data_IF_466400160182
#
_entry.id   IF_466400160182
#
_cell.length_a   1.000
_cell.length_b   1.000
_cell.length_c   1.000
_cell.angle_alpha   90.00
_cell.angle_beta   90.00
_cell.angle_gamma   90.00
#
_symmetry.space_group_name_H-M   'P 1'
#
loop_
_entity.id
_entity.type
_entity.pdbx_description
1 polymer ?
#
# COMPACT_ATOMS: atom_id res chain seq x y z
N UNK A 1 -29.67 -14.05 -10.14
CA UNK A 1 -29.00 -15.58 -9.04
C UNK A 1 -28.18 -14.16 -8.29
N UNK A 2 -28.94 -14.31 -6.56
CA UNK A 2 -28.42 -13.50 -5.95
C UNK A 2 -27.21 -13.71 -5.38
N UNK A 3 -25.95 -12.60 -5.55
CA UNK A 3 -24.85 -12.69 -4.69
C UNK A 3 -25.54 -12.91 -2.83
N UNK A 4 -25.04 -13.10 -2.27
CA UNK A 4 -24.77 -13.34 -0.82
C UNK A 4 -24.19 -12.76 -0.61
N UNK A 5 -24.13 -11.41 0.48
CA UNK A 5 -23.41 -9.84 0.57
C UNK A 5 -22.18 -10.41 1.46
N UNK A 6 -21.96 -11.73 2.46
CA UNK A 6 -20.94 -11.51 3.29
C UNK A 6 -19.68 -12.34 2.85
N UNK A 7 -19.27 -13.01 1.35
CA UNK A 7 -18.18 -13.08 1.20
C UNK A 7 -17.01 -12.33 0.87
N UNK A 8 -16.65 -11.07 1.21
CA UNK A 8 -16.22 -9.82 1.62
C UNK A 8 -14.85 -10.17 1.86
N UNK A 9 -13.38 -9.84 1.77
CA UNK A 9 -12.33 -9.60 2.36
C UNK A 9 -12.07 -8.76 3.00
N UNK A 10 -13.18 -7.65 2.87
CA UNK A 10 -13.65 -6.51 3.54
C UNK A 10 -13.95 -7.07 5.34
N UNK A 11 -13.91 -8.23 5.34
CA UNK A 11 -14.44 -8.89 6.79
C UNK A 11 -12.64 -8.88 7.85
N UNK A 12 -12.12 -9.22 7.10
CA UNK A 12 -10.62 -9.69 7.39
C UNK A 12 -10.24 -8.01 8.04
N UNK A 13 -10.47 -7.37 6.77
CA UNK A 13 -9.82 -5.79 6.77
C UNK A 13 -10.26 -4.66 7.52
N UNK A 14 -11.97 -4.86 7.92
CA UNK A 14 -11.95 -4.24 8.85
C UNK A 14 -12.12 -4.78 10.43
N UNK A 15 -11.94 -6.19 10.56
CA UNK A 15 -11.50 -6.24 11.70
C UNK A 15 -10.18 -5.65 12.11
N UNK A 16 -9.37 -5.86 11.26
CA UNK A 16 -7.94 -5.32 11.25
C UNK A 16 -7.44 -4.05 11.36
N UNK A 17 -8.84 -2.82 10.67
CA UNK A 17 -9.24 -1.24 10.71
C UNK A 17 -9.57 -1.19 12.40
N UNK A 18 -10.59 -1.97 12.68
CA UNK A 18 -11.04 -1.63 14.49
C UNK A 18 -10.22 -2.16 15.20
N UNK A 19 -9.43 -3.13 15.28
CA UNK A 19 -8.41 -3.46 16.78
C UNK A 19 -7.26 -3.12 16.23
N UNK A 20 -6.62 -3.04 15.02
CA UNK A 20 -5.14 -2.85 14.87
C UNK A 20 -4.00 -3.88 15.05
N UNK A 21 -4.98 -4.89 15.10
CA UNK A 21 -3.80 -5.98 15.13
C UNK A 21 -4.00 -7.25 14.13
N UNK A 22 -2.99 -7.85 13.93
CA UNK A 22 -2.91 -9.42 13.21
C UNK A 22 -3.72 -10.21 13.78
N UNK A 23 -4.26 -11.19 13.11
CA UNK A 23 -5.01 -12.87 13.61
C UNK A 23 -4.28 -13.69 12.88
N UNK A 24 -4.94 -15.10 13.82
CA UNK A 24 -4.11 -16.41 13.36
C UNK A 24 -5.41 -17.17 13.23
N UNK A 25 -5.90 -17.29 12.18
CA UNK A 25 -6.98 -18.23 12.09
C UNK A 25 -6.59 -19.84 11.85
N UNK A 26 -7.34 -20.66 13.05
CA UNK A 26 -6.85 -21.86 13.18
C UNK A 26 -7.47 -22.74 11.81
N UNK A 27 -8.84 -22.55 11.69
CA UNK A 27 -9.01 -23.29 10.56
C UNK A 27 -10.19 -22.07 9.87
N UNK A 28 -9.52 -22.07 8.54
CA UNK A 28 -10.42 -21.14 7.31
C UNK A 28 -11.36 -21.57 6.66
N UNK A 29 -11.86 -23.26 6.98
CA UNK A 29 -12.69 -23.68 6.47
C UNK A 29 -13.85 -23.17 7.48
N UNK A 30 -13.65 -23.27 8.57
CA UNK A 30 -14.61 -23.11 10.09
C UNK A 30 -14.78 -21.72 10.62
N UNK A 31 -14.20 -20.69 9.82
CA UNK A 31 -13.94 -19.34 10.21
C UNK A 31 -14.92 -18.44 9.60
N UNK A 32 -15.86 -17.55 9.94
CA UNK A 32 -16.57 -16.50 9.24
C UNK A 32 -15.59 -15.42 8.82
N UNK A 33 -14.32 -15.17 9.51
CA UNK A 33 -13.44 -14.13 8.50
C UNK A 33 -13.41 -14.33 7.53
N UNK A 34 -12.94 -15.50 7.10
CA UNK A 34 -12.13 -16.55 5.67
C UNK A 34 -13.24 -16.96 4.81
N UNK A 35 -14.13 -15.73 4.56
CA UNK A 35 -14.57 -16.38 3.28
C UNK A 35 -14.30 -15.35 2.21
N UNK A 36 -13.48 -15.76 1.51
CA UNK A 36 -12.03 -16.06 0.31
C UNK A 36 -13.46 -16.59 -0.24
N UNK A 37 -13.44 -16.29 -1.57
CA UNK A 37 -13.73 -17.50 -2.73
C UNK A 37 -12.81 -18.37 -2.70
N UNK A 38 -13.09 -19.43 -2.58
CA UNK A 38 -11.59 -20.80 -1.91
C UNK A 38 -11.38 -21.55 -3.41
N UNK A 39 -10.84 -20.96 -4.10
CA UNK A 39 -10.51 -21.56 -5.58
C UNK A 39 -9.03 -22.54 -5.47
N UNK A 40 -8.95 -22.51 -3.92
CA UNK A 40 -7.39 -23.11 -3.30
C UNK A 40 -8.30 -24.09 -1.91
N UNK A 41 -8.93 -25.02 -2.40
CA UNK A 41 -9.66 -26.41 -1.04
C UNK A 41 -8.49 -26.37 -0.26
N UNK A 42 -6.93 -26.14 -0.77
CA UNK A 42 -6.34 -26.74 0.22
C UNK A 42 -5.89 -25.93 1.34
N UNK A 43 -6.45 -24.29 1.63
CA UNK A 43 -5.96 -23.77 2.60
C UNK A 43 -6.65 -24.37 4.05
N UNK A 44 -5.87 -24.57 5.09
CA UNK A 44 -6.71 -24.90 6.36
C UNK A 44 -6.14 -23.95 7.78
N UNK A 45 -5.57 -23.32 7.84
CA UNK A 45 -4.80 -22.45 8.66
C UNK A 45 -4.34 -21.42 8.19
N UNK A 46 -3.99 -19.91 8.39
CA UNK A 46 -3.77 -18.85 8.27
C UNK A 46 -3.45 -17.71 9.15
N UNK A 47 -2.04 -16.83 9.07
CA UNK A 47 -1.78 -16.25 9.69
C UNK A 47 -2.00 -14.44 9.08
N UNK A 48 -2.03 -13.39 9.45
CA UNK A 48 -2.27 -12.18 9.15
C UNK A 48 -1.57 -11.49 9.62
N UNK A 49 -0.81 -10.39 9.25
CA UNK A 49 -0.43 -8.96 9.76
C UNK A 49 -0.62 -8.01 8.80
N UNK A 50 -0.99 -7.10 9.47
CA UNK A 50 -1.45 -5.47 8.93
C UNK A 50 -0.07 -5.10 8.52
N UNK A 51 0.32 -4.17 7.42
CA UNK A 51 0.94 -3.23 7.02
C UNK A 51 0.31 -1.58 7.41
N UNK A 52 0.37 -1.46 8.65
CA UNK A 52 0.04 0.07 9.13
C UNK A 52 0.97 1.59 8.21
N UNK A 53 0.90 1.81 7.52
CA UNK A 53 1.36 3.30 7.69
C UNK A 53 1.27 4.36 8.77
N UNK A 54 2.10 5.19 8.72
CA UNK A 54 1.26 6.61 9.46
C UNK A 54 0.08 6.81 10.01
N UNK A 55 -1.06 6.60 8.80
CA UNK A 55 -2.04 7.48 8.89
C UNK A 55 -3.41 6.41 7.99
N UNK A 56 -2.62 5.11 7.97
CA UNK A 56 -3.49 4.30 7.18
C UNK A 56 -2.94 2.61 7.43
N UNK A 57 -3.67 1.75 6.99
CA UNK A 57 -3.98 0.26 6.31
C UNK A 57 -3.21 0.68 4.77
N UNK A 58 -1.92 0.17 4.67
CA UNK A 58 -1.49 -0.20 3.36
C UNK A 58 -1.32 -1.41 2.94
N UNK A 59 -1.79 -2.53 3.39
CA UNK A 59 -2.02 -3.51 3.21
C UNK A 59 -1.57 -4.56 3.99
N UNK A 60 -2.02 -6.05 3.64
CA UNK A 60 -1.89 -7.68 4.90
C UNK A 60 -1.10 -8.13 4.24
N UNK A 61 -0.33 -8.72 4.97
CA UNK A 61 0.75 -9.40 4.88
C UNK A 61 -0.04 -11.14 5.27
N UNK A 62 -0.56 -11.86 4.40
CA UNK A 62 -1.23 -13.36 4.78
C UNK A 62 -0.17 -14.51 4.14
N UNK A 63 -0.14 -15.24 5.31
CA UNK A 63 0.86 -16.60 5.15
C UNK A 63 -0.39 -17.75 5.49
N UNK A 64 -0.41 -19.13 4.81
CA UNK A 64 -1.65 -19.80 4.27
C UNK A 64 -0.58 -21.25 4.95
N UNK A 65 -1.59 -22.29 5.41
CA UNK A 65 -1.20 -23.80 5.27
C UNK A 65 -2.07 -24.91 5.36
N UNK A 66 -1.59 -25.64 4.79
CA UNK A 66 -2.72 -26.86 4.46
C UNK A 66 -3.37 -27.63 5.64
N UNK A 67 -2.21 -27.84 7.19
CA UNK A 67 -2.36 -27.60 8.31
C UNK A 67 -3.83 -26.96 9.28
N UNK A 68 -4.63 -27.36 9.73
CA UNK A 68 -5.33 -26.95 10.59
C UNK A 68 -4.36 -26.48 12.31
N UNK A 69 -4.70 -25.19 13.01
CA UNK A 69 -3.74 -24.78 13.86
C UNK A 69 -2.09 -24.88 13.57
N UNK A 70 -1.77 -24.94 13.00
CA UNK A 70 -0.20 -24.58 12.38
C UNK A 70 0.43 -23.88 12.45
N UNK A 71 -0.80 -22.15 12.58
CA UNK A 71 0.30 -20.86 12.91
C UNK A 71 0.10 -21.16 14.76
N UNK A 72 0.88 -20.17 15.48
CA UNK A 72 0.57 -19.81 16.95
C UNK A 72 1.41 -18.64 16.93
N UNK A 73 1.05 -17.55 18.31
CA UNK A 73 1.56 -16.19 18.78
C UNK A 73 2.97 -16.06 18.17
N UNK A 74 4.27 -17.04 17.76
CA UNK A 74 5.37 -16.13 17.50
C UNK A 74 5.50 -16.15 16.27
N UNK A 75 4.62 -16.95 15.45
CA UNK A 75 4.66 -16.94 13.97
C UNK A 75 3.93 -15.64 13.85
N UNK A 76 2.75 -15.02 14.26
CA UNK A 76 2.07 -13.85 14.43
C UNK A 76 3.14 -12.33 14.84
N UNK A 77 3.77 -13.17 15.94
CA UNK A 77 4.86 -11.90 16.19
C UNK A 77 5.93 -11.43 15.42
N UNK A 78 6.61 -12.71 14.67
CA UNK A 78 7.00 -12.92 13.63
C UNK A 78 7.12 -11.83 12.04
N UNK A 79 6.02 -12.40 11.84
CA UNK A 79 5.12 -11.65 10.96
C UNK A 79 4.91 -10.39 10.93
N UNK A 80 4.61 -9.69 12.19
CA UNK A 80 4.40 -8.29 12.76
C UNK A 80 5.56 -7.47 12.99
N UNK A 81 7.11 -8.05 13.10
CA UNK A 81 8.35 -7.60 12.80
C UNK A 81 8.29 -7.11 11.28
N UNK A 82 8.17 -8.27 10.61
CA UNK A 82 8.47 -8.50 9.17
C UNK A 82 7.45 -6.95 8.54
N UNK A 83 6.24 -7.18 8.56
CA UNK A 83 5.07 -6.08 8.06
C UNK A 83 5.25 -5.09 9.03
N UNK A 84 5.48 -4.54 9.66
CA UNK A 84 6.09 -3.40 10.65
C UNK A 84 7.79 -2.79 9.86
N UNK A 85 8.49 -3.16 9.62
CA UNK A 85 9.29 -2.85 8.63
C UNK A 85 9.09 -2.91 7.28
N UNK A 86 8.16 -3.06 6.63
CA UNK A 86 7.47 -3.63 5.13
C UNK A 86 7.30 -2.28 5.20
N UNK A 87 6.40 -2.26 6.48
CA UNK A 87 5.46 -0.64 6.13
C UNK A 87 5.93 0.56 5.78
N UNK A 88 7.21 0.58 6.69
CA UNK A 88 8.02 1.88 6.69
C UNK A 88 9.02 1.58 5.49
N UNK A 89 9.48 0.96 4.96
CA UNK A 89 10.03 0.93 3.89
C UNK A 89 9.47 1.29 2.49
N UNK A 90 8.07 1.30 2.53
CA UNK A 90 6.95 1.34 1.45
C UNK A 90 6.59 2.77 1.68
N UNK A 91 6.74 3.46 3.14
CA UNK A 91 6.14 4.49 3.26
C UNK A 91 7.25 5.64 2.57
N UNK A 92 8.02 5.16 2.96
CA UNK A 92 9.54 5.64 2.60
C UNK A 92 9.42 5.76 1.02
N UNK A 93 9.55 4.84 0.34
CA UNK A 93 9.33 4.84 -1.21
C UNK A 93 8.43 5.33 -2.09
N UNK A 94 6.95 5.40 -0.91
CA UNK A 94 6.38 6.77 -1.51
C UNK A 94 6.50 8.45 -1.53
N UNK A 95 6.93 8.45 -0.45
CA UNK A 95 7.50 10.00 0.20
C UNK A 95 8.72 10.36 -0.96
N UNK A 96 9.20 9.33 -1.52
CA UNK A 96 10.45 9.73 -2.17
C UNK A 96 9.82 10.44 -3.69
N UNK A 97 9.12 8.83 -3.83
CA UNK A 97 8.60 9.06 -5.19
C UNK A 97 7.80 10.69 -5.50
N UNK A 98 7.03 10.78 -4.68
CA UNK A 98 6.58 12.41 -4.59
C UNK A 98 7.18 12.86 -4.95
N UNK A 99 8.53 13.41 -3.42
CA UNK A 99 9.52 14.51 -3.92
C UNK A 99 10.24 14.32 -5.46
N UNK A 100 10.15 13.45 -5.72
CA UNK A 100 11.20 13.20 -6.98
C UNK A 100 9.91 13.71 -8.31
N UNK A 101 9.12 12.90 -8.23
CA UNK A 101 7.71 13.93 -9.20
C UNK A 101 7.85 15.27 -9.02
N UNK A 102 7.76 15.68 -7.88
CA UNK A 102 7.94 17.54 -7.94
C UNK A 102 9.22 18.04 -8.19
N UNK A 103 10.58 17.50 -7.60
CA UNK A 103 11.18 18.05 -8.58
C UNK A 103 11.32 17.77 -9.88
N UNK A 104 10.87 16.84 -10.90
CA UNK A 104 10.35 17.11 -12.50
C UNK A 104 9.72 18.16 -12.97
N UNK A 105 8.40 18.24 -11.99
CA UNK A 105 7.74 19.46 -12.17
C UNK A 105 7.88 20.80 -12.45
N UNK A 106 9.33 20.97 -11.10
CA UNK A 106 9.71 22.22 -11.13
C UNK A 106 10.68 22.32 -12.10
N UNK A 107 11.57 21.59 -12.26
CA UNK A 107 12.66 21.56 -13.56
C UNK A 107 11.79 21.70 -15.40
N UNK A 108 10.48 20.86 -15.09
CA UNK A 108 10.09 21.11 -15.96
C UNK A 108 9.84 22.70 -16.55
N UNK A 109 9.25 23.01 -15.24
CA UNK A 109 8.35 24.62 -15.53
C UNK A 109 9.63 25.34 -15.47
N UNK A 110 10.56 25.12 -14.97
CA UNK A 110 11.84 26.39 -15.37
C UNK A 110 12.58 25.95 -16.86
N UNK A 111 12.08 25.12 -16.79
CA UNK A 111 12.77 24.46 -18.69
C UNK A 111 12.00 25.78 -19.50
N UNK A 112 10.44 25.34 -19.44
CA UNK A 112 9.60 25.92 -20.12
C UNK A 112 10.34 27.86 -19.78
N UNK A 113 9.94 28.14 -18.71
CA UNK A 113 10.43 29.26 -18.41
C UNK A 113 11.39 29.97 -18.54
N UNK A 114 12.46 29.15 -19.47
CA UNK A 114 13.75 29.78 -19.89
C UNK A 114 13.90 29.12 -21.00
N UNK A 115 12.48 29.04 -22.19
CA UNK A 115 12.26 29.10 -23.74
C UNK A 115 12.15 30.72 -23.75
N UNK A 116 13.43 31.43 -23.84
CA UNK A 116 13.68 32.80 -24.06
C UNK A 116 12.01 33.78 -24.00
N UNK A 117 12.59 34.03 -22.96
CA UNK A 117 11.73 35.88 -22.67
C UNK A 117 12.21 36.84 -24.04
N UNK A 118 11.78 37.12 -25.00
CA UNK A 118 12.56 37.55 -26.20
C UNK A 118 12.13 39.29 -26.04
N UNK A 119 12.37 40.09 -25.61
CA UNK A 119 11.93 41.43 -25.01
C UNK A 119 12.56 42.21 -26.00
N UNK A 120 11.49 42.77 -27.55
CA UNK A 120 11.83 43.37 -28.52
C UNK A 120 11.38 45.17 -27.75
N UNK A 121 12.15 45.96 -28.36
CA UNK A 121 11.93 47.40 -28.14
C UNK A 121 11.41 47.66 -29.19
N UNK A 122 10.76 48.83 -29.08
CA UNK A 122 9.73 49.42 -30.18
C UNK A 122 10.18 49.33 -31.50
N UNK A 123 11.22 49.52 -31.88
CA UNK A 123 12.33 49.51 -32.80
C UNK A 123 12.69 48.42 -33.57
N UNK A 124 12.56 47.49 -32.44
CA UNK A 124 12.49 45.73 -33.35
C UNK A 124 13.87 45.24 -32.74
N UNK A 125 14.90 45.82 -31.83
CA UNK A 125 15.89 45.55 -31.34
C UNK A 125 15.82 44.40 -29.95
N UNK A 126 16.25 43.24 -30.26
CA UNK A 126 16.42 42.50 -29.18
C UNK A 126 17.29 42.58 -28.01
N UNK A 127 16.34 43.35 -26.83
CA UNK A 127 17.18 44.03 -25.37
C UNK A 127 17.55 42.83 -24.38
N UNK A 128 16.89 42.00 -24.11
CA UNK A 128 17.71 40.95 -23.13
C UNK A 128 16.82 39.65 -23.81
N UNK A 129 18.28 38.62 -23.26
CA UNK A 129 18.13 37.10 -23.27
C UNK A 129 18.77 36.80 -21.99
N UNK A 130 18.16 36.13 -21.37
CA UNK A 130 18.66 35.70 -20.26
C UNK A 130 18.64 34.23 -20.60
N UNK A 131 19.72 33.40 -19.95
CA UNK A 131 19.86 32.13 -20.45
C UNK A 131 19.44 31.48 -19.53
#
# INVERSE_FOLDING_TARGET
MFKRADDDPKNIIRHIEETHQGLIIADAHNNSLWQLDNHDSNIHSAVISPLFGRMELLGLLVLTHEQVNYFNTDHLLLLQAITSQAAIAIENARLYAITMQEQKRLAAVLKHAAEAILVFDVQGKLSLLNP
#
